data_IF_459915651275
#
_entry.id   IF_459915651275
#
_cell.length_a   1.000
_cell.length_b   1.000
_cell.length_c   1.000
_cell.angle_alpha   90.00
_cell.angle_beta   90.00
_cell.angle_gamma   90.00
#
_symmetry.space_group_name_H-M   'P 1'
#
loop_
_entity.id
_entity.type
_entity.pdbx_description
1 polymer ?
#
# COMPACT_ATOMS: atom_id res chain seq x y z
N UNK A 1 20.98 22.59 -2.72
CA UNK A 1 19.31 22.38 -2.58
C UNK A 1 18.85 21.66 -3.78
N UNK A 2 19.28 21.61 -5.01
CA UNK A 2 18.69 20.62 -5.72
C UNK A 2 18.87 18.73 -5.29
N UNK A 3 20.24 18.24 -5.03
CA UNK A 3 20.57 17.06 -3.98
C UNK A 3 19.78 16.61 -3.64
N UNK A 4 19.60 17.50 -2.30
CA UNK A 4 17.96 16.79 -1.64
C UNK A 4 16.96 16.26 -2.17
N UNK A 5 16.57 17.37 -3.02
CA UNK A 5 15.14 17.53 -3.84
C UNK A 5 15.39 15.63 -4.58
N UNK A 6 16.29 15.74 -5.59
CA UNK A 6 16.80 14.44 -6.26
C UNK A 6 17.07 13.11 -5.66
N UNK A 7 17.42 13.37 -4.48
CA UNK A 7 17.53 12.21 -3.11
C UNK A 7 15.97 11.84 -2.80
N UNK A 8 15.27 12.93 -2.75
CA UNK A 8 13.75 13.04 -2.21
C UNK A 8 13.14 12.19 -3.48
N UNK A 9 13.23 12.47 -4.54
CA UNK A 9 13.21 12.43 -5.91
C UNK A 9 13.32 10.19 -6.06
N UNK A 10 14.29 9.90 -6.06
CA UNK A 10 15.10 9.19 -6.40
C UNK A 10 14.23 7.58 -5.17
N UNK A 11 14.38 8.54 -3.52
CA UNK A 11 13.96 7.58 -2.39
C UNK A 11 12.24 7.00 -3.20
N UNK A 12 11.49 8.27 -2.94
CA UNK A 12 10.05 8.46 -4.03
C UNK A 12 9.98 7.19 -4.87
N UNK A 13 10.90 7.10 -5.95
CA UNK A 13 10.84 6.78 -7.39
C UNK A 13 11.42 5.11 -6.85
N UNK A 14 11.73 4.93 -6.26
CA UNK A 14 12.69 3.43 -5.52
C UNK A 14 11.42 2.81 -4.78
N UNK A 15 10.98 3.32 -4.18
CA UNK A 15 9.53 2.65 -3.42
C UNK A 15 8.50 2.62 -3.90
N UNK A 16 8.29 2.98 -5.29
CA UNK A 16 7.13 2.95 -6.50
C UNK A 16 8.10 1.54 -7.36
N UNK A 17 8.86 0.51 -7.48
CA UNK A 17 9.25 -0.21 -8.08
C UNK A 17 8.35 -1.10 -7.78
N UNK A 18 7.34 -1.81 -8.72
CA UNK A 18 6.26 -3.01 -8.37
C UNK A 18 7.63 -4.17 -8.62
N UNK A 19 7.83 -4.66 -7.32
CA UNK A 19 8.48 -5.69 -6.51
C UNK A 19 7.60 -7.02 -7.60
N UNK A 20 8.49 -7.67 -8.07
CA UNK A 20 7.23 -8.77 -8.96
C UNK A 20 7.40 -9.95 -7.71
N UNK A 21 6.98 -9.73 -6.35
CA UNK A 21 6.99 -10.69 -5.28
C UNK A 21 6.11 -11.46 -5.91
N UNK A 22 6.57 -12.63 -5.99
CA UNK A 22 5.62 -13.77 -5.53
C UNK A 22 4.87 -13.95 -4.11
N UNK A 23 3.53 -13.42 -3.87
CA UNK A 23 2.94 -13.23 -2.73
C UNK A 23 4.35 -13.26 -1.04
N UNK A 24 4.26 -12.40 -0.92
CA UNK A 24 5.09 -12.54 0.78
C UNK A 24 4.40 -13.06 1.61
N UNK A 25 4.29 -14.09 1.34
CA UNK A 25 3.69 -14.92 2.55
C UNK A 25 4.19 -16.35 2.97
N UNK A 26 5.26 -16.31 3.39
CA UNK A 26 5.79 -17.22 4.11
C UNK A 26 4.82 -17.96 5.35
N UNK A 27 3.80 -17.32 5.17
CA UNK A 27 2.76 -18.20 6.21
C UNK A 27 1.23 -18.86 5.64
N UNK A 28 0.73 -17.83 4.47
CA UNK A 28 -0.33 -18.30 3.55
C UNK A 28 -0.24 -19.46 2.35
N UNK A 29 1.03 -20.22 2.49
CA UNK A 29 1.55 -21.31 2.08
C UNK A 29 1.28 -22.23 2.90
N UNK A 30 1.37 -22.42 3.74
CA UNK A 30 1.38 -23.18 4.94
C UNK A 30 -0.18 -24.11 5.00
N UNK A 31 -1.00 -22.74 4.67
CA UNK A 31 -2.84 -23.04 5.57
C UNK A 31 -3.40 -22.87 4.50
N UNK A 32 -2.86 -22.64 3.08
CA UNK A 32 -3.76 -22.52 1.81
C UNK A 32 -3.42 -24.04 0.88
N UNK A 33 -2.19 -24.44 1.39
CA UNK A 33 -2.00 -25.41 0.48
C UNK A 33 -2.22 -26.71 0.95
N UNK A 34 -2.52 -26.56 2.66
CA UNK A 34 -3.12 -28.00 3.09
C UNK A 34 -4.34 -27.37 3.62
N UNK A 35 -4.88 -26.58 3.26
CA UNK A 35 -6.52 -25.60 3.88
C UNK A 35 -7.81 -26.40 2.49
N UNK A 36 -8.92 -26.63 2.86
CA UNK A 36 -9.86 -26.87 1.70
C UNK A 36 -10.30 -26.05 0.95
N UNK A 37 -10.54 -25.69 -0.14
CA UNK A 37 -11.13 -24.52 -0.75
C UNK A 37 -11.59 -23.58 -0.61
N UNK A 38 -12.60 -23.63 0.60
CA UNK A 38 -13.23 -22.46 1.34
C UNK A 38 -12.34 -21.94 2.19
N UNK A 39 -11.14 -22.58 2.25
CA UNK A 39 -9.98 -21.61 3.66
C UNK A 39 -9.19 -20.52 2.55
N UNK A 40 -8.86 -21.38 1.45
CA UNK A 40 -8.06 -20.50 0.19
C UNK A 40 -9.28 -19.45 -0.04
N UNK A 41 -10.15 -19.38 -0.27
CA UNK A 41 -11.36 -18.39 -0.81
C UNK A 41 -11.41 -17.61 0.30
N UNK A 42 -11.29 -18.13 1.61
CA UNK A 42 -11.53 -16.83 2.86
C UNK A 42 -10.57 -15.90 2.81
N UNK A 43 -9.20 -16.28 2.42
CA UNK A 43 -8.22 -15.97 2.28
C UNK A 43 -8.16 -14.53 0.79
N UNK A 44 -7.93 -14.98 0.24
CA UNK A 44 -8.31 -14.21 -0.83
C UNK A 44 -9.34 -13.00 -0.59
N UNK A 45 -10.65 -12.78 0.02
CA UNK A 45 -11.56 -12.18 0.35
C UNK A 45 -10.71 -11.10 1.17
N UNK A 46 -10.32 -11.81 2.55
CA UNK A 46 -9.64 -10.66 3.29
C UNK A 46 -8.36 -9.99 2.78
N UNK A 47 -7.53 -10.42 1.52
CA UNK A 47 -6.32 -9.52 1.16
C UNK A 47 -7.24 -8.55 0.28
N UNK A 48 -8.52 -8.82 -0.13
CA UNK A 48 -9.07 -7.31 -0.90
C UNK A 48 -9.70 -6.76 -0.45
N UNK A 49 -9.74 -7.29 1.10
CA UNK A 49 -10.72 -6.36 2.02
C UNK A 49 -9.72 -5.56 2.59
N UNK A 50 -8.52 -5.81 3.33
CA UNK A 50 -7.42 -5.53 3.80
C UNK A 50 -6.85 -4.29 2.66
N UNK A 51 -6.92 -4.49 1.49
CA UNK A 51 -6.59 -3.60 0.12
C UNK A 51 -6.85 -2.33 0.46
N UNK A 52 -8.38 -1.89 1.20
CA UNK A 52 -8.96 -1.36 0.73
C UNK A 52 -8.13 0.31 1.66
N UNK A 53 -8.26 -0.25 3.12
CA UNK A 53 -7.23 0.50 3.96
C UNK A 53 -6.29 1.68 3.27
N UNK A 54 -5.25 0.92 2.65
CA UNK A 54 -4.12 2.10 1.92
C UNK A 54 -4.27 2.84 1.36
N UNK A 55 -5.54 2.96 0.24
CA UNK A 55 -5.86 3.84 -0.64
C UNK A 55 -7.20 4.90 0.34
N UNK A 56 -7.91 4.44 1.38
CA UNK A 56 -8.42 5.34 2.28
C UNK A 56 -7.74 6.23 2.94
N UNK A 57 -6.68 5.69 3.13
CA UNK A 57 -5.75 6.47 4.22
C UNK A 57 -4.77 7.96 3.42
N UNK A 58 -4.19 7.26 1.93
CA UNK A 58 -3.67 7.81 1.66
C UNK A 58 -4.71 9.27 1.20
N UNK A 59 -6.26 9.12 0.47
CA UNK A 59 -7.08 10.01 0.39
C UNK A 59 -7.49 10.74 1.57
N UNK A 60 -7.46 10.43 2.93
CA UNK A 60 -7.54 11.03 3.58
C UNK A 60 -6.35 12.57 4.16
N UNK A 61 -5.01 11.40 3.90
CA UNK A 61 -3.95 12.43 3.94
C UNK A 61 -4.33 13.32 2.49
N UNK A 62 -4.29 12.83 1.65
CA UNK A 62 -4.43 14.06 0.46
C UNK A 62 -5.30 15.27 0.97
N UNK A 63 -6.36 14.87 1.10
CA UNK A 63 -7.70 15.18 1.81
C UNK A 63 -6.90 16.92 2.57
N UNK A 64 -6.37 16.54 3.60
CA UNK A 64 -6.11 16.80 5.01
C UNK A 64 -5.15 18.14 4.82
N UNK A 65 -4.26 18.02 3.74
CA UNK A 65 -2.68 18.36 3.48
C UNK A 65 -3.77 19.71 2.33
N UNK A 66 -4.17 19.31 1.42
CA UNK A 66 -5.54 19.96 0.64
C UNK A 66 -6.08 21.45 1.39
N UNK A 67 -6.86 20.64 2.54
CA UNK A 67 -7.64 22.15 3.47
C UNK A 67 -6.54 22.51 4.04
N UNK A 68 -5.50 22.10 4.57
CA UNK A 68 -4.22 22.62 5.24
C UNK A 68 -3.86 23.93 4.44
N UNK A 69 -3.43 23.77 3.44
CA UNK A 69 -2.78 24.66 2.39
C UNK A 69 -4.04 25.64 1.97
N UNK A 70 -4.49 25.38 1.53
CA UNK A 70 -5.76 26.31 1.55
C UNK A 70 -6.21 27.47 3.02
N UNK A 71 -5.97 26.90 3.74
CA UNK A 71 -6.22 27.30 5.20
C UNK A 71 -4.79 28.32 5.32
N UNK A 72 -4.11 28.32 5.32
CA UNK A 72 -2.57 29.14 4.77
C UNK A 72 -2.53 30.04 4.15
N UNK A 73 -2.59 29.65 2.60
CA UNK A 73 -2.92 30.70 2.21
C UNK A 73 -4.15 31.60 1.30
N UNK A 74 -5.10 31.21 2.73
CA UNK A 74 -6.24 32.23 3.00
C UNK A 74 -5.66 33.46 3.99
#
# INVERSE_FOLDING_TARGET
MFKNKLFFIVLVLVAFIPETTFSQCAMCKAVVENGDVAIAEGVNSGITYLMVFPYLLIAILFFTIYRYNKKVRA
#
